data_IF_797780285744
#
_entry.id   IF_797780285744
#
_cell.length_a   1.000
_cell.length_b   1.000
_cell.length_c   1.000
_cell.angle_alpha   90.00
_cell.angle_beta   90.00
_cell.angle_gamma   90.00
#
_symmetry.space_group_name_H-M   'P 1'
#
loop_
_entity.id
_entity.type
_entity.pdbx_description
1 polymer ?
#
# COMPACT_ATOMS: atom_id res chain seq x y z
N UNK A 1 25.92 -22.24 7.46
CA UNK A 1 25.26 -21.27 7.20
C UNK A 1 23.96 -20.67 7.98
N UNK A 2 23.78 -20.30 8.37
CA UNK A 2 22.64 -19.51 9.66
C UNK A 2 21.82 -18.15 9.19
N UNK A 3 21.69 -18.41 8.12
CA UNK A 3 20.85 -17.15 7.78
C UNK A 3 20.34 -16.23 8.72
N UNK A 4 20.56 -15.53 9.33
CA UNK A 4 20.03 -14.22 10.64
C UNK A 4 19.25 -13.42 10.05
N UNK A 5 18.27 -14.14 10.21
CA UNK A 5 16.73 -13.36 9.09
C UNK A 5 16.50 -12.64 10.56
N UNK A 6 16.70 -10.90 9.70
CA UNK A 6 16.95 -9.72 10.22
C UNK A 6 15.30 -9.48 10.87
N UNK A 7 14.84 -9.52 11.81
CA UNK A 7 13.84 -8.81 12.95
C UNK A 7 13.62 -7.93 12.13
N UNK A 8 14.54 -6.62 12.06
CA UNK A 8 14.50 -5.61 11.60
C UNK A 8 13.44 -5.43 10.57
N UNK A 9 13.20 -6.12 9.28
CA UNK A 9 13.04 -6.01 8.73
C UNK A 9 11.52 -6.14 8.31
N UNK A 10 10.64 -7.03 9.19
CA UNK A 10 9.23 -7.42 9.09
C UNK A 10 8.34 -5.95 10.34
N UNK A 11 9.28 -4.69 10.36
CA UNK A 11 8.71 -3.54 11.32
C UNK A 11 8.21 -2.38 9.75
N UNK A 12 8.70 -2.67 8.69
CA UNK A 12 9.00 -1.64 7.67
C UNK A 12 7.95 -1.73 6.59
N UNK A 13 7.76 -3.10 6.51
CA UNK A 13 6.67 -3.66 5.66
C UNK A 13 5.38 -4.53 6.63
N UNK A 14 4.20 -3.87 6.81
CA UNK A 14 3.19 -4.91 7.68
C UNK A 14 2.74 -5.49 6.67
N UNK A 15 4.30 -6.81 6.82
CA UNK A 15 3.91 -8.12 6.15
C UNK A 15 3.67 -9.28 7.32
N UNK A 16 2.95 -8.61 8.18
CA UNK A 16 1.52 -9.71 8.72
C UNK A 16 0.89 -10.12 7.77
N UNK A 17 1.17 -11.89 7.48
CA UNK A 17 0.34 -11.85 6.84
C UNK A 17 -0.99 -12.00 6.68
N UNK A 18 -1.85 -11.86 5.99
CA UNK A 18 -3.46 -10.68 5.63
C UNK A 18 -4.01 -11.65 6.69
N UNK A 19 -4.24 -13.44 6.67
CA UNK A 19 -4.34 -13.94 8.01
C UNK A 19 -4.34 -13.51 9.22
N UNK A 20 -3.70 -12.80 9.74
CA UNK A 20 -3.49 -12.48 10.90
C UNK A 20 -3.73 -10.88 10.94
N UNK A 21 -4.37 -9.87 10.15
CA UNK A 21 -4.76 -8.51 10.52
C UNK A 21 -6.19 -8.66 10.86
N UNK A 22 -6.38 -8.21 12.22
CA UNK A 22 -7.76 -7.98 12.70
C UNK A 22 -7.67 -6.69 12.32
N UNK A 23 -9.19 -5.93 11.83
CA UNK A 23 -9.67 -4.91 11.73
C UNK A 23 -10.05 -4.44 12.82
N UNK A 24 -10.30 -3.23 13.34
CA UNK A 24 -10.40 -2.71 14.21
C UNK A 24 -11.93 -2.37 14.10
N UNK A 25 -12.90 -2.65 14.91
CA UNK A 25 -14.88 -2.32 14.66
C UNK A 25 -14.44 -0.79 14.89
N UNK A 26 -13.89 -0.17 16.08
CA UNK A 26 -13.99 1.46 16.75
C UNK A 26 -12.03 2.00 15.73
N UNK A 27 -12.43 3.14 15.35
CA UNK A 27 -11.28 3.84 14.89
C UNK A 27 -11.06 4.57 15.99
N UNK A 28 -10.12 4.05 17.34
CA UNK A 28 -9.37 4.77 18.33
C UNK A 28 -8.38 3.89 18.45
N UNK A 29 -7.43 4.77 18.81
CA UNK A 29 -5.76 4.35 19.00
C UNK A 29 -5.30 2.97 19.90
N UNK A 30 -6.06 3.35 21.12
CA UNK A 30 -6.63 1.73 22.01
C UNK A 30 -6.25 0.81 21.18
N UNK A 31 -8.02 0.97 20.35
CA UNK A 31 -8.66 -0.04 19.81
C UNK A 31 -7.10 -1.13 18.69
N UNK A 32 -6.97 -0.48 18.07
CA UNK A 32 -6.05 -0.75 17.22
C UNK A 32 -4.36 -0.95 18.11
N UNK A 33 -4.28 -0.85 18.86
CA UNK A 33 -3.18 -1.12 19.90
C UNK A 33 -3.33 -2.57 20.25
N UNK A 34 -5.16 -2.86 20.85
CA UNK A 34 -5.02 -4.49 21.56
C UNK A 34 -5.23 -5.11 20.26
N UNK A 35 -5.64 -5.03 19.45
CA UNK A 35 -5.76 -5.77 17.91
C UNK A 35 -4.71 -6.13 17.24
N UNK A 36 -3.52 -5.30 17.33
CA UNK A 36 -2.36 -5.48 16.65
C UNK A 36 -1.09 -6.24 18.05
N UNK A 37 -1.42 -6.47 19.10
CA UNK A 37 -1.35 -7.20 20.03
C UNK A 37 -1.47 -8.81 20.40
N UNK A 38 -3.04 -8.62 19.87
CA UNK A 38 -3.71 -10.03 19.50
C UNK A 38 -3.13 -10.58 18.19
N UNK A 39 -3.34 -10.07 17.23
CA UNK A 39 -2.64 -10.74 16.17
C UNK A 39 -1.81 -11.10 16.22
N UNK A 40 -0.52 -10.21 16.97
CA UNK A 40 1.23 -10.93 17.06
C UNK A 40 1.04 -12.33 18.02
N UNK A 41 0.28 -12.22 18.92
CA UNK A 41 0.09 -13.19 20.29
C UNK A 41 -0.37 -14.68 19.00
N UNK A 42 -1.68 -14.32 18.22
CA UNK A 42 -1.79 -15.50 17.29
C UNK A 42 -0.85 -16.01 16.56
N UNK A 43 -0.31 -15.28 15.87
CA UNK A 43 1.45 -15.56 15.42
C UNK A 43 2.46 -16.33 16.23
N UNK A 44 2.72 -16.11 16.97
CA UNK A 44 3.64 -16.50 18.11
C UNK A 44 2.73 -18.24 18.63
N UNK A 45 1.39 -18.18 18.59
CA UNK A 45 1.15 -19.56 19.00
C UNK A 45 1.18 -19.93 17.77
N UNK A 46 0.76 -19.69 16.62
CA UNK A 46 1.23 -20.34 15.35
C UNK A 46 2.54 -21.21 15.36
N UNK A 47 3.44 -20.25 15.59
CA UNK A 47 5.10 -20.48 15.53
C UNK A 47 5.47 -21.29 16.32
N UNK A 48 5.05 -21.71 17.79
CA UNK A 48 5.49 -22.89 18.91
C UNK A 48 5.16 -24.12 18.05
N UNK A 49 3.92 -24.58 17.59
CA UNK A 49 3.85 -25.89 17.07
C UNK A 49 4.51 -26.21 15.95
N UNK A 50 4.74 -25.15 15.08
CA UNK A 50 5.31 -25.33 13.66
C UNK A 50 7.14 -25.75 14.12
N UNK A 51 7.29 -24.90 15.09
CA UNK A 51 8.50 -25.59 15.81
C UNK A 51 8.97 -26.31 16.47
N UNK A 52 7.90 -27.26 17.03
CA UNK A 52 7.77 -28.40 17.80
C UNK A 52 8.17 -29.38 16.93
N UNK A 53 6.68 -29.48 16.09
CA UNK A 53 6.89 -30.19 15.02
C UNK A 53 8.50 -30.47 14.18
N UNK A 54 9.00 -29.53 13.72
CA UNK A 54 10.57 -28.73 13.34
C UNK A 54 11.48 -30.23 13.78
N UNK A 55 11.09 -29.62 15.94
CA UNK A 55 12.19 -30.47 16.19
C UNK A 55 12.19 -31.98 16.54
N UNK A 56 10.69 -32.30 16.52
CA UNK A 56 9.99 -33.63 16.36
C UNK A 56 10.65 -34.18 15.41
N UNK A 57 10.25 -33.69 14.03
CA UNK A 57 11.27 -34.54 12.76
C UNK A 57 12.35 -34.27 12.49
N UNK A 58 12.98 -33.31 13.47
CA UNK A 58 14.65 -33.66 12.91
C UNK A 58 15.17 -34.40 14.08
N UNK A 59 14.83 -34.93 15.46
CA UNK A 59 15.29 -36.12 16.16
C UNK A 59 14.33 -37.32 15.44
N UNK A 60 13.65 -37.43 15.06
CA UNK A 60 13.34 -38.86 14.55
C UNK A 60 14.10 -38.97 13.21
N UNK A 61 14.48 -37.97 12.66
CA UNK A 61 15.50 -37.97 11.42
C UNK A 61 17.07 -38.43 12.18
N UNK A 62 17.12 -38.10 13.60
CA UNK A 62 18.49 -38.62 13.67
C UNK A 62 18.48 -39.88 14.08
N UNK A 63 17.58 -40.17 14.65
CA UNK A 63 17.36 -41.61 15.19
C UNK A 63 17.33 -42.74 14.07
N UNK A 64 16.60 -42.22 13.07
CA UNK A 64 16.69 -42.90 11.81
C UNK A 64 17.59 -43.57 11.30
N UNK A 65 18.58 -42.06 11.30
CA UNK A 65 19.93 -42.10 10.60
C UNK A 65 20.90 -42.76 11.54
N UNK A 66 20.89 -42.68 12.31
CA UNK A 66 22.03 -43.58 13.80
C UNK A 66 21.42 -45.20 13.53
N UNK A 67 20.46 -45.44 13.55
CA UNK A 67 20.08 -46.93 12.86
C UNK A 67 20.35 -47.81 12.03
N UNK A 68 19.99 -46.28 10.87
CA UNK A 68 20.27 -47.04 9.34
C UNK A 68 22.02 -46.74 9.34
N UNK A 69 22.48 -46.11 9.71
CA UNK A 69 24.13 -45.88 9.69
C UNK A 69 24.42 -47.84 10.08
N UNK A 70 24.37 -48.11 11.08
CA UNK A 70 24.66 -49.42 11.38
C UNK A 70 24.52 -50.05 10.50
N UNK A 71 23.76 -50.17 9.47
CA UNK A 71 23.38 -51.77 8.55
C UNK A 71 23.57 -51.21 7.03
N UNK A 72 23.74 -49.68 6.61
CA UNK A 72 24.07 -49.54 5.14
C UNK A 72 25.11 -49.20 4.79
N UNK A 73 26.15 -49.95 4.00
CA UNK A 73 26.86 -49.76 3.15
C UNK A 73 26.97 -47.90 2.82
N UNK A 74 28.41 -47.19 2.50
CA UNK A 74 28.47 -45.76 1.95
C UNK A 74 27.81 -45.91 0.72
N UNK A 75 27.97 -46.98 -0.06
CA UNK A 75 27.41 -47.02 -1.93
C UNK A 75 25.90 -46.58 -1.99
N UNK A 76 25.01 -47.34 -0.74
CA UNK A 76 23.47 -47.06 -0.93
C UNK A 76 22.96 -45.60 -0.16
N UNK A 77 24.24 -44.79 0.69
CA UNK A 77 23.97 -43.58 1.48
C UNK A 77 23.68 -43.17 -0.20
N UNK A 78 25.38 -43.16 -0.57
CA UNK A 78 25.24 -41.92 -1.75
C UNK A 78 23.55 -42.64 -3.14
N UNK A 79 23.61 -43.66 -3.04
CA UNK A 79 22.37 -43.38 -4.08
C UNK A 79 20.94 -42.98 -3.37
N UNK A 80 20.62 -42.88 -1.75
CA UNK A 80 19.66 -42.56 -1.20
C UNK A 80 19.82 -41.40 -1.52
N UNK A 81 20.75 -40.04 -1.09
CA UNK A 81 21.42 -39.10 -1.39
C UNK A 81 20.67 -38.61 -2.95
N UNK A 82 21.06 -39.15 -3.31
CA UNK A 82 21.17 -38.57 -5.00
C UNK A 82 19.62 -39.04 -5.24
N UNK A 83 18.66 -40.09 -5.32
CA UNK A 83 16.92 -40.27 -5.07
C UNK A 83 16.46 -39.31 -3.94
N UNK A 84 16.99 -38.69 -3.28
CA UNK A 84 16.31 -37.53 -2.20
C UNK A 84 16.36 -36.41 -3.16
N UNK A 85 17.89 -36.03 -3.42
CA UNK A 85 18.04 -34.75 -3.97
C UNK A 85 17.77 -34.72 -5.66
N UNK A 86 17.33 -35.44 -5.90
CA UNK A 86 16.62 -35.63 -7.19
C UNK A 86 14.93 -35.04 -7.20
N UNK A 87 14.32 -36.33 -5.85
CA UNK A 87 13.06 -35.49 -5.36
C UNK A 87 12.36 -34.38 -4.97
N UNK A 88 13.29 -33.62 -4.44
CA UNK A 88 13.71 -32.47 -3.87
C UNK A 88 13.51 -31.37 -5.09
N UNK A 89 14.75 -31.60 -5.95
CA UNK A 89 14.57 -30.92 -7.09
C UNK A 89 12.95 -30.48 -8.22
N UNK A 90 12.61 -31.39 -8.28
CA UNK A 90 11.25 -32.24 -8.41
C UNK A 90 10.02 -31.25 -7.75
N UNK A 91 10.13 -31.78 -6.42
CA UNK A 91 9.34 -30.76 -5.62
C UNK A 91 9.58 -29.15 -5.23
N UNK A 92 10.52 -28.40 -5.20
CA UNK A 92 10.96 -27.44 -6.06
C UNK A 92 10.48 -26.81 -7.09
N UNK A 93 10.81 -27.62 -8.30
CA UNK A 93 9.91 -27.36 -9.63
C UNK A 93 8.23 -27.32 -9.48
N UNK A 94 7.73 -28.09 -8.91
CA UNK A 94 6.59 -27.79 -8.55
C UNK A 94 5.92 -27.13 -7.79
N UNK A 95 6.38 -26.60 -6.96
CA UNK A 95 5.86 -25.63 -5.74
C UNK A 95 6.34 -24.62 -6.59
N UNK A 96 7.31 -24.04 -7.14
CA UNK A 96 7.43 -22.88 -8.11
C UNK A 96 6.61 -22.39 -9.20
N UNK A 97 6.23 -23.61 -9.59
CA UNK A 97 5.56 -23.76 -11.38
C UNK A 97 4.18 -23.11 -10.30
N UNK A 98 3.82 -23.98 -9.50
CA UNK A 98 1.97 -23.72 -8.30
C UNK A 98 2.40 -22.04 -8.06
N UNK A 99 3.57 -21.91 -7.30
CA UNK A 99 3.54 -20.43 -6.85
C UNK A 99 3.03 -19.19 -7.91
N UNK A 100 4.26 -19.31 -9.27
CA UNK A 100 4.34 -18.99 -10.21
C UNK A 100 2.77 -18.18 -10.95
N UNK A 101 2.37 -19.89 -11.47
CA UNK A 101 0.67 -19.42 -11.15
C UNK A 101 -0.23 -18.56 -11.10
N UNK A 102 -0.06 -18.74 -9.29
CA UNK A 102 -0.78 -18.53 -8.46
C UNK A 102 -0.41 -16.77 -8.43
N UNK A 103 0.81 -16.44 -8.48
CA UNK A 103 0.74 -14.93 -8.66
C UNK A 103 0.70 -14.41 -10.27
N UNK A 104 0.92 -14.98 -11.17
CA UNK A 104 0.24 -14.62 -12.68
C UNK A 104 -1.13 -14.44 -12.02
N UNK A 105 -2.09 -14.98 -11.40
CA UNK A 105 -3.43 -15.20 -11.89
C UNK A 105 -4.03 -14.15 -10.83
N UNK A 106 -2.94 -13.66 -9.83
CA UNK A 106 -3.39 -12.46 -8.76
C UNK A 106 -3.03 -11.48 -9.48
N UNK A 107 -2.04 -11.13 -10.16
CA UNK A 107 -1.51 -10.28 -11.20
C UNK A 107 -2.76 -9.81 -12.41
N UNK A 108 -3.44 -10.67 -12.98
CA UNK A 108 -4.25 -10.56 -13.99
C UNK A 108 -5.01 -9.80 -13.29
N UNK A 109 -5.84 -10.37 -11.57
CA UNK A 109 -6.98 -9.47 -11.57
C UNK A 109 -6.78 -8.20 -10.71
N UNK A 110 -5.58 -7.76 -10.99
CA UNK A 110 -5.62 -6.04 -10.56
C UNK A 110 -6.53 -5.93 -11.86
N UNK A 111 -7.73 -4.52 -11.23
CA UNK A 111 -8.67 -4.09 -12.16
C UNK A 111 -7.90 -3.62 -12.61
N UNK A 112 -7.77 -3.73 -14.10
CA UNK A 112 -7.35 -2.84 -15.21
C UNK A 112 -8.58 -1.71 -15.39
N UNK A 113 -7.84 -0.52 -14.62
CA UNK A 113 -8.89 0.94 -14.78
C UNK A 113 -9.36 0.95 -16.29
N UNK A 114 -10.72 0.01 -16.71
CA UNK A 114 -11.53 -0.07 -18.13
C UNK A 114 -11.89 1.28 -17.96
N UNK A 115 -11.30 2.07 -19.00
CA UNK A 115 -12.16 3.80 -18.97
C UNK A 115 -13.41 3.31 -18.54
N UNK A 116 -13.71 4.57 -17.24
CA UNK A 116 -15.01 4.17 -17.23
C UNK A 116 -15.87 5.37 -18.24
N UNK A 117 -17.04 4.47 -18.42
CA UNK A 117 -17.56 5.44 -19.51
C UNK A 117 -18.00 7.49 -18.85
N UNK A 118 -17.32 7.75 -19.92
CA UNK A 118 -17.74 9.44 -18.75
C UNK A 118 -19.18 9.93 -18.92
N UNK A 119 -19.75 8.99 -19.32
CA UNK A 119 -21.55 9.26 -19.46
C UNK A 119 -22.33 8.55 -18.87
N UNK A 120 -21.66 7.43 -18.00
CA UNK A 120 -21.92 6.44 -17.14
C UNK A 120 -21.89 6.90 -15.21
N UNK A 121 -20.69 7.45 -15.49
CA UNK A 121 -20.02 8.01 -14.03
C UNK A 121 -20.33 9.86 -13.90
N UNK A 122 -20.34 10.58 -14.96
CA UNK A 122 -21.01 11.88 -14.60
C UNK A 122 -22.01 11.96 -14.66
N UNK A 123 -23.47 12.09 -13.96
CA UNK A 123 -24.29 12.39 -13.80
C UNK A 123 -24.51 13.65 -13.50
N UNK A 124 -24.92 14.45 -14.26
CA UNK A 124 -25.46 16.04 -14.61
C UNK A 124 -26.97 15.94 -13.89
N UNK A 125 -27.14 17.08 -12.95
CA UNK A 125 -28.18 16.94 -12.49
C UNK A 125 -28.87 18.68 -12.77
N UNK A 126 -27.74 19.54 -13.13
CA UNK A 126 -28.09 21.08 -13.65
C UNK A 126 -28.20 20.52 -15.03
N UNK A 127 -29.33 21.66 -15.53
CA UNK A 127 -29.85 21.73 -16.99
C UNK A 127 -28.57 22.22 -18.20
N UNK A 128 -27.42 22.53 -17.69
CA UNK A 128 -26.56 23.33 -18.40
C UNK A 128 -25.65 22.32 -19.21
N UNK A 129 -25.40 22.27 -20.37
CA UNK A 129 -24.40 21.19 -20.81
C UNK A 129 -22.80 21.23 -20.15
N UNK A 130 -22.50 19.99 -20.07
CA UNK A 130 -20.96 19.68 -19.23
C UNK A 130 -20.05 19.89 -20.75
N UNK A 131 -18.89 20.65 -20.38
CA UNK A 131 -18.00 20.48 -21.10
C UNK A 131 -17.12 19.59 -21.29
N UNK A 132 -16.77 18.59 -22.44
CA UNK A 132 -16.07 17.25 -22.46
C UNK A 132 -14.97 17.47 -21.01
N UNK A 133 -14.00 18.00 -21.46
CA UNK A 133 -12.99 18.65 -20.62
C UNK A 133 -13.39 18.10 -18.99
N UNK A 134 -14.61 18.96 -18.44
CA UNK A 134 -14.97 18.95 -17.44
C UNK A 134 -15.79 17.38 -16.76
N UNK A 135 -16.23 16.79 -17.85
CA UNK A 135 -16.13 15.33 -17.79
C UNK A 135 -14.83 14.41 -17.61
N UNK A 136 -14.24 14.89 -18.44
CA UNK A 136 -12.89 13.67 -17.85
C UNK A 136 -12.26 14.29 -16.67
N UNK A 137 -12.45 15.08 -16.33
CA UNK A 137 -11.91 15.55 -15.22
C UNK A 137 -12.78 14.78 -13.67
N UNK A 138 -14.16 15.06 -13.67
CA UNK A 138 -15.00 14.31 -13.04
C UNK A 138 -14.95 12.88 -12.89
N UNK A 139 -14.85 11.99 -14.16
CA UNK A 139 -14.43 10.55 -14.58
C UNK A 139 -12.93 10.12 -13.72
N UNK A 140 -12.49 10.78 -13.21
CA UNK A 140 -10.97 10.16 -12.72
C UNK A 140 -11.27 10.57 -11.27
N UNK A 141 -12.77 10.89 -10.80
CA UNK A 141 -13.34 11.08 -9.82
C UNK A 141 -12.53 11.36 -7.95
N UNK A 142 -13.13 11.43 -6.83
CA UNK A 142 -12.21 12.64 -6.04
C UNK A 142 -11.08 11.90 -5.49
N UNK A 143 -10.75 10.56 -5.74
CA UNK A 143 -9.53 10.21 -5.34
C UNK A 143 -8.33 10.37 -6.15
N UNK A 144 -8.49 11.36 -7.21
CA UNK A 144 -7.17 12.30 -8.07
C UNK A 144 -6.72 13.11 -7.46
N UNK A 145 -5.51 13.00 -7.11
CA UNK A 145 -4.91 14.23 -6.66
C UNK A 145 -4.25 14.55 -7.91
N UNK A 146 -4.28 15.86 -8.02
CA UNK A 146 -3.07 16.87 -8.91
C UNK A 146 -2.50 17.15 -8.04
N UNK A 147 -1.28 16.66 -9.27
CA UNK A 147 0.26 17.14 -8.98
C UNK A 147 0.44 18.48 -8.63
N UNK A 148 0.74 18.73 -7.41
CA UNK A 148 1.85 20.67 -7.83
C UNK A 148 2.65 20.78 -8.85
N UNK A 149 2.56 21.92 -9.25
CA UNK A 149 2.95 22.28 -10.30
C UNK A 149 4.70 23.06 -9.74
N UNK A 150 4.59 23.41 -8.62
CA UNK A 150 5.42 23.79 -8.40
C UNK A 150 5.94 23.28 -6.93
N UNK A 151 7.13 23.09 -6.53
CA UNK A 151 7.88 22.51 -5.53
C UNK A 151 7.38 23.16 -3.96
N UNK A 152 6.89 22.97 -3.27
CA UNK A 152 6.86 23.46 -1.79
C UNK A 152 8.16 24.16 -1.30
N UNK A 153 8.96 24.79 -1.57
CA UNK A 153 9.73 25.42 -0.87
C UNK A 153 9.81 25.72 0.33
N UNK A 154 8.20 26.55 0.75
CA UNK A 154 8.12 26.63 2.14
C UNK A 154 8.01 25.96 3.30
N UNK A 155 7.45 25.16 2.43
CA UNK A 155 6.70 23.37 3.20
C UNK A 155 7.78 22.72 3.49
N UNK A 156 8.98 22.62 2.89
CA UNK A 156 9.90 21.59 3.56
C UNK A 156 11.13 22.64 4.06
N UNK A 157 11.30 23.75 4.06
CA UNK A 157 12.06 24.64 5.08
C UNK A 157 11.01 24.75 6.16
N UNK A 158 9.72 25.09 6.43
CA UNK A 158 9.10 24.98 7.40
C UNK A 158 9.37 23.50 8.23
N UNK A 159 9.31 22.54 7.63
CA UNK A 159 9.09 21.68 8.36
C UNK A 159 10.46 20.76 8.98
N UNK A 160 11.68 21.18 8.06
CA UNK A 160 13.09 21.30 8.51
C UNK A 160 13.80 21.70 9.65
N UNK A 161 13.78 23.60 9.33
CA UNK A 161 14.11 24.48 10.32
C UNK A 161 13.98 24.05 11.73
N UNK A 162 12.27 23.93 12.04
CA UNK A 162 12.31 23.31 13.32
C UNK A 162 12.87 22.45 13.88
N UNK A 163 13.04 21.41 13.53
CA UNK A 163 13.69 19.95 13.95
C UNK A 163 15.29 20.39 13.48
N UNK A 164 16.23 21.48 12.88
CA UNK A 164 17.64 21.52 13.01
C UNK A 164 17.88 22.51 14.23
N UNK A 165 16.76 23.39 14.77
CA UNK A 165 16.89 24.37 15.92
C UNK A 165 17.50 23.52 17.29
N UNK A 166 17.53 22.20 16.96
CA UNK A 166 17.43 21.22 18.47
C UNK A 166 18.69 20.56 18.38
N UNK A 167 19.65 20.42 16.98
CA UNK A 167 20.57 20.19 16.77
C UNK A 167 22.11 21.36 17.18
N UNK A 168 23.18 20.28 17.50
CA UNK A 168 24.54 21.37 17.22
C UNK A 168 24.92 22.06 15.91
N UNK A 169 25.39 23.21 16.14
CA UNK A 169 25.55 24.28 14.90
C UNK A 169 26.52 23.42 13.97
N UNK A 170 27.40 23.00 14.11
CA UNK A 170 27.88 22.30 12.84
C UNK A 170 26.75 21.40 11.69
N UNK A 171 26.20 20.62 12.88
CA UNK A 171 25.44 19.30 12.27
C UNK A 171 24.07 20.27 11.48
N UNK A 172 24.01 21.13 12.39
CA UNK A 172 22.72 22.41 11.88
C UNK A 172 23.03 22.78 10.15
N UNK A 173 24.21 23.45 10.06
CA UNK A 173 25.03 24.10 8.94
C UNK A 173 25.18 23.21 7.77
N UNK A 174 25.49 21.71 8.05
CA UNK A 174 25.48 20.57 7.07
C UNK A 174 24.44 20.41 6.58
N UNK A 175 23.15 20.07 7.31
CA UNK A 175 21.51 19.94 6.82
C UNK A 175 21.34 20.73 5.67
N UNK A 176 21.45 22.28 6.21
CA UNK A 176 21.11 23.42 5.64
C UNK A 176 22.01 23.22 4.03
N UNK A 177 22.85 23.12 4.23
CA UNK A 177 23.74 23.19 3.14
C UNK A 177 23.21 21.75 1.87
N UNK A 178 23.29 20.43 2.77
CA UNK A 178 22.65 19.39 1.75
C UNK A 178 20.82 19.89 1.43
N UNK A 179 20.62 20.39 2.07
CA UNK A 179 18.30 20.66 2.21
C UNK A 179 18.75 21.40 0.71
N UNK A 180 19.55 23.09 1.04
CA UNK A 180 19.44 23.87 -0.05
C UNK A 180 20.02 23.12 -1.46
N UNK A 181 21.36 22.14 -1.45
CA UNK A 181 21.39 21.29 -2.88
C UNK A 181 20.18 20.57 -3.10
N UNK A 182 19.64 19.89 -2.84
CA UNK A 182 18.68 18.92 -2.80
C UNK A 182 17.33 19.95 -3.44
N UNK A 183 16.99 21.33 -2.95
CA UNK A 183 16.12 21.53 -3.29
C UNK A 183 16.39 22.15 -5.04
N UNK A 184 18.11 22.63 -4.58
CA UNK A 184 17.79 23.24 -5.94
C UNK A 184 17.60 22.34 -7.26
N UNK A 185 18.45 20.97 -6.86
CA UNK A 185 18.09 19.74 -8.06
C UNK A 185 16.89 19.25 -8.35
N UNK A 186 15.87 19.86 -7.26
CA UNK A 186 14.70 18.81 -7.21
C UNK A 186 13.99 19.82 -8.51
N UNK A 187 13.66 18.56 -9.41
CA UNK A 187 12.58 18.85 -10.82
C UNK A 187 11.71 18.42 -10.57
N UNK A 188 10.20 19.82 -10.79
CA UNK A 188 8.93 19.57 -10.40
C UNK A 188 8.03 18.11 -11.24
N UNK A 189 7.46 17.14 -10.36
CA UNK A 189 6.89 15.84 -11.07
C UNK A 189 6.39 16.49 -12.44
N UNK A 190 5.92 15.27 -12.79
CA UNK A 190 5.27 15.49 -14.59
C UNK A 190 3.91 15.74 -14.58
N UNK A 191 3.28 16.58 -14.99
CA UNK A 191 1.89 17.20 -14.65
C UNK A 191 1.02 15.54 -14.61
N UNK A 192 -0.21 15.76 -13.88
CA UNK A 192 -0.89 14.49 -14.76
C UNK A 192 -1.94 14.70 -15.12
N UNK A 193 -2.50 16.06 -15.35
CA UNK A 193 -3.48 16.44 -16.37
C UNK A 193 -3.23 17.71 -17.42
N UNK A 194 -4.23 17.51 -18.19
CA UNK A 194 -3.68 18.78 -19.10
C UNK A 194 -4.02 19.89 -18.84
N UNK A 195 -3.64 21.20 -19.84
CA UNK A 195 -3.69 22.50 -19.34
C UNK A 195 -5.32 22.72 -19.50
N UNK A 196 -6.03 21.90 -20.62
CA UNK A 196 -8.03 22.69 -20.44
C UNK A 196 -8.62 21.42 -19.48
N UNK A 197 -8.26 20.76 -18.51
CA UNK A 197 -8.35 19.80 -17.81
C UNK A 197 -8.30 20.64 -16.21
N UNK A 198 -7.01 21.57 -16.34
CA UNK A 198 -6.85 22.63 -15.15
C UNK A 198 -7.37 23.36 -14.93
N UNK A 199 -7.57 24.32 -16.47
CA UNK A 199 -8.28 25.61 -16.37
C UNK A 199 -10.34 24.94 -16.23
N UNK A 200 -10.61 23.85 -16.57
CA UNK A 200 -11.96 23.25 -15.92
C UNK A 200 -12.00 23.18 -14.58
N UNK A 201 -11.05 22.44 -14.19
CA UNK A 201 -10.96 22.31 -12.80
C UNK A 201 -11.07 23.72 -11.63
N UNK A 202 -10.45 24.91 -12.51
CA UNK A 202 -10.07 26.39 -11.79
C UNK A 202 -11.65 26.93 -12.16
N UNK A 203 -12.55 26.38 -13.08
CA UNK A 203 -13.57 26.81 -13.53
C UNK A 203 -14.92 26.56 -12.47
N UNK A 204 -14.85 25.21 -12.53
CA UNK A 204 -15.95 24.73 -11.42
C UNK A 204 -14.98 25.00 -9.69
N UNK A 205 -14.18 25.48 -9.47
CA UNK A 205 -13.71 25.55 -7.89
C UNK A 205 -13.93 27.54 -8.16
N UNK A 206 -14.22 27.78 -9.22
CA UNK A 206 -14.80 29.47 -8.74
C UNK A 206 -16.43 29.15 -8.84
N UNK A 207 -17.19 28.14 -9.36
CA UNK A 207 -18.54 28.62 -9.18
C UNK A 207 -18.73 27.92 -7.76
N UNK A 208 -19.59 28.54 -7.23
CA UNK A 208 -19.92 28.80 -5.64
C UNK A 208 -21.31 27.92 -5.61
N UNK A 209 -22.40 28.27 -6.38
CA UNK A 209 -23.03 27.68 -6.71
C UNK A 209 -23.42 26.01 -7.54
N UNK A 210 -22.00 25.42 -6.91
CA UNK A 210 -22.27 23.96 -7.48
C UNK A 210 -21.41 23.09 -6.26
N UNK A 211 -22.25 22.36 -6.33
CA UNK A 211 -21.75 20.98 -5.16
C UNK A 211 -21.31 19.89 -5.93
N UNK A 212 -20.48 19.27 -5.79
CA UNK A 212 -19.81 17.50 -6.11
C UNK A 212 -19.70 17.08 -5.06
N UNK A 213 -20.28 15.59 -5.84
CA UNK A 213 -20.96 14.97 -4.03
C UNK A 213 -20.34 13.53 -4.79
N UNK A 214 -19.70 12.39 -3.85
CA UNK A 214 -19.08 11.51 -3.95
C UNK A 214 -20.73 10.86 -4.30
N UNK A 215 -21.09 10.08 -5.02
CA UNK A 215 -22.15 8.80 -4.96
C UNK A 215 -21.89 7.80 -4.23
N UNK A 216 -22.98 7.47 -2.80
CA UNK A 216 -23.04 6.00 -1.81
C UNK A 216 -22.43 5.13 -2.20
N UNK A 217 -22.59 4.88 -3.63
CA UNK A 217 -22.15 3.69 -4.14
C UNK A 217 -20.99 3.53 -5.25
N UNK A 218 -19.52 3.58 -4.70
CA UNK A 218 -18.32 2.66 -5.52
C UNK A 218 -17.80 4.26 -5.92
N UNK A 219 -16.86 3.90 -5.97
CA UNK A 219 -15.72 5.37 -6.79
C UNK A 219 -15.87 5.87 -8.29
N UNK A 220 -17.44 5.91 -8.47
CA UNK A 220 -17.48 6.01 -10.36
C UNK A 220 -18.64 6.54 -10.42
N UNK A 221 -19.36 7.28 -9.58
CA UNK A 221 -20.39 8.10 -9.65
C UNK A 221 -19.93 9.73 -9.40
N UNK A 222 -20.20 10.93 -9.95
CA UNK A 222 -19.58 11.93 -9.47
C UNK A 222 -21.19 13.21 -9.75
N UNK A 223 -22.22 13.17 -8.68
CA UNK A 223 -22.97 13.94 -8.63
C UNK A 223 -22.74 15.65 -8.90
N UNK A 224 -23.26 16.40 -9.78
CA UNK A 224 -23.47 17.68 -9.59
C UNK A 224 -24.77 18.47 -9.43
N UNK A 225 -24.78 19.65 -8.24
CA UNK A 225 -26.08 20.03 -7.99
C UNK A 225 -25.94 21.30 -7.75
N UNK A 226 -27.07 22.42 -7.44
CA UNK A 226 -26.98 23.79 -7.28
C UNK A 226 -27.43 23.62 -5.50
N UNK A 227 -26.90 24.00 -4.75
CA UNK A 227 -27.33 24.20 -3.77
C UNK A 227 -28.40 25.50 -3.41
N UNK A 228 -29.88 24.37 -2.68
CA UNK A 228 -30.72 25.49 -2.75
C UNK A 228 -30.72 25.70 -1.14
N UNK A 229 -30.90 27.44 -1.80
CA UNK A 229 -30.61 28.19 -0.32
C UNK A 229 -32.00 27.86 1.05
N UNK A 230 -31.71 27.07 1.69
CA UNK A 230 -32.84 26.89 2.80
C UNK A 230 -32.96 25.06 3.44
N UNK A 231 -31.89 24.31 3.52
CA UNK A 231 -31.97 23.39 4.31
C UNK A 231 -30.91 23.30 5.25
N UNK A 232 -31.33 23.67 6.63
CA UNK A 232 -30.47 23.29 7.48
C UNK A 232 -30.35 21.48 7.24
N UNK A 233 -29.22 20.62 6.97
CA UNK A 233 -29.15 19.24 7.18
C UNK A 233 -27.88 18.78 6.72
N UNK A 234 -27.05 19.35 5.76
CA UNK A 234 -25.42 19.13 5.87
C UNK A 234 -24.77 19.63 7.12
N UNK A 235 -24.47 18.95 7.57
CA UNK A 235 -23.52 18.61 8.46
C UNK A 235 -22.31 18.72 8.14
N UNK A 236 -21.84 20.11 8.36
CA UNK A 236 -20.08 20.63 8.17
C UNK A 236 -18.86 19.12 8.72
N UNK A 237 -18.54 18.70 7.70
CA UNK A 237 -17.66 18.01 7.46
C UNK A 237 -16.38 18.57 7.28
N UNK A 238 -16.03 19.21 8.83
CA UNK A 238 -14.88 20.06 8.75
C UNK A 238 -14.07 19.02 8.78
N UNK A 239 -12.80 19.17 7.62
CA UNK A 239 -11.59 19.47 7.86
C UNK A 239 -10.89 19.13 6.40
N UNK A 240 -10.76 20.14 6.01
CA UNK A 240 -9.42 19.89 4.76
C UNK A 240 -9.54 19.09 3.40
N UNK A 241 -10.16 19.22 2.75
CA UNK A 241 -10.39 19.25 1.03
C UNK A 241 -11.10 20.43 0.44
N UNK A 242 -9.97 21.26 1.02
CA UNK A 242 -9.88 22.63 -0.41
C UNK A 242 -9.35 22.07 -1.74
N UNK A 243 -9.66 21.55 -3.01
CA UNK A 243 -9.00 22.08 -4.28
C UNK A 243 -8.68 23.25 -4.22
#
# INVERSE_FOLDING_TARGET
MRQSGNVKTQRKYNLGRDFANIKPPIKSAAASRILRLASHALVRERIRPTRYELDKTARTLLATHLQLSSVLAPRDWELIDQSTAAQEQLLLKRNTTRQTKKYDNLARKKPVATPLNPDRTVINLLGESINDSTKTVLTKGLNFAPTPCSIPYQDFIGGIEPAIRKLPKEAAEEIRSQVTHFLKKAVPPKPNLSKEEKEALKELKTRKDIAILPVDKGNATTRIYLPRSGHHGFAQLKHGALL
#
